data_IF_546912497413
#
_entry.id   IF_546912497413
#
_cell.length_a   1.000
_cell.length_b   1.000
_cell.length_c   1.000
_cell.angle_alpha   90.00
_cell.angle_beta   90.00
_cell.angle_gamma   90.00
#
_symmetry.space_group_name_H-M   'P 1'
#
loop_
_entity.id
_entity.type
_entity.pdbx_description
1 polymer ?
#
# COMPACT_ATOMS: atom_id res chain seq x y z
N UNK A 1 -38.78 -32.13 -6.36
CA UNK A 1 -37.55 -31.24 -7.38
C UNK A 1 -37.53 -29.78 -7.40
N UNK A 2 -38.32 -28.68 -7.14
CA UNK A 2 -38.34 -27.68 -6.72
C UNK A 2 -37.27 -26.82 -5.43
N UNK A 3 -37.43 -28.28 -4.37
CA UNK A 3 -36.41 -27.80 -3.09
C UNK A 3 -35.14 -27.60 -3.57
N UNK A 4 -34.48 -28.60 -4.30
CA UNK A 4 -33.37 -29.19 -5.31
C UNK A 4 -32.50 -27.78 -5.81
N UNK A 5 -33.61 -27.20 -6.77
CA UNK A 5 -33.65 -26.18 -7.71
C UNK A 5 -33.01 -25.02 -6.84
N UNK A 6 -34.08 -24.91 -5.71
CA UNK A 6 -34.08 -23.39 -5.07
C UNK A 6 -32.44 -23.55 -4.29
N UNK A 7 -32.26 -24.99 -3.83
CA UNK A 7 -30.66 -24.82 -2.90
C UNK A 7 -29.78 -24.25 -3.85
N UNK A 8 -29.48 -24.85 -5.74
CA UNK A 8 -28.83 -25.30 -6.52
C UNK A 8 -28.87 -23.26 -6.79
N UNK A 9 -30.11 -22.60 -7.11
CA UNK A 9 -29.61 -21.08 -6.88
C UNK A 9 -29.17 -20.48 -6.12
N UNK A 10 -29.44 -20.65 -5.15
CA UNK A 10 -29.15 -19.98 -3.78
C UNK A 10 -27.16 -20.22 -3.47
N UNK A 11 -27.08 -21.68 -4.09
CA UNK A 11 -25.20 -21.96 -3.96
C UNK A 11 -24.40 -20.95 -5.33
N UNK A 12 -25.22 -20.87 -6.26
CA UNK A 12 -24.85 -20.07 -7.33
C UNK A 12 -24.40 -18.39 -7.25
N UNK A 13 -25.37 -18.18 -6.63
CA UNK A 13 -25.83 -16.30 -6.19
C UNK A 13 -24.60 -16.28 -5.04
N UNK A 14 -24.36 -16.67 -4.06
CA UNK A 14 -23.08 -17.07 -2.78
C UNK A 14 -21.58 -17.02 -3.48
N UNK A 15 -21.59 -18.04 -4.74
CA UNK A 15 -20.45 -18.27 -5.51
C UNK A 15 -20.01 -16.67 -6.31
N UNK A 16 -20.96 -16.15 -7.05
CA UNK A 16 -21.18 -15.12 -7.39
C UNK A 16 -20.51 -13.68 -6.97
N UNK A 17 -21.36 -13.90 -6.18
CA UNK A 17 -21.40 -12.88 -5.09
C UNK A 17 -19.58 -12.75 -4.22
N UNK A 18 -19.07 -14.42 -3.73
CA UNK A 18 -18.18 -14.48 -3.33
C UNK A 18 -16.74 -13.65 -4.38
N UNK A 19 -17.30 -14.37 -5.72
CA UNK A 19 -16.13 -14.06 -6.62
C UNK A 19 -15.97 -12.25 -7.26
N UNK A 20 -16.97 -11.65 -6.95
CA UNK A 20 -17.28 -10.43 -7.14
C UNK A 20 -16.62 -9.41 -5.75
N UNK A 21 -16.39 -9.64 -4.77
CA UNK A 21 -16.42 -9.25 -3.68
C UNK A 21 -14.66 -9.81 -3.67
N UNK A 22 -13.82 -10.63 -3.95
CA UNK A 22 -12.77 -10.44 -4.91
C UNK A 22 -11.74 -10.15 -5.32
N UNK A 23 -12.73 -9.84 -6.13
CA UNK A 23 -12.96 -8.42 -7.51
C UNK A 23 -12.38 -7.83 -6.60
N UNK A 24 -12.56 -6.65 -5.87
CA UNK A 24 -12.61 -5.41 -5.00
C UNK A 24 -11.59 -5.87 -4.18
N UNK A 25 -10.14 -4.59 -4.59
CA UNK A 25 -9.40 -4.90 -3.53
C UNK A 25 -8.87 -3.21 -3.80
N UNK A 26 -9.03 -2.67 -2.41
CA UNK A 26 -8.45 -1.21 -1.96
C UNK A 26 -8.27 -1.70 -0.69
N UNK A 27 -6.90 -0.75 -0.48
CA UNK A 27 -6.76 -0.42 0.56
C UNK A 27 -5.81 0.97 0.97
N UNK A 28 -5.55 1.97 2.69
CA UNK A 28 -5.09 2.71 2.44
C UNK A 28 -4.76 2.65 3.55
N UNK A 29 -2.87 3.00 4.09
CA UNK A 29 -2.35 2.49 5.27
C UNK A 29 -1.45 3.53 5.95
N UNK A 30 -1.61 3.95 6.69
CA UNK A 30 -0.56 5.01 7.61
C UNK A 30 0.91 3.72 8.47
N UNK A 31 1.86 5.36 8.66
CA UNK A 31 2.87 4.31 9.79
C UNK A 31 2.42 5.53 11.21
N UNK A 32 2.67 5.20 11.85
CA UNK A 32 2.45 5.79 13.23
C UNK A 32 3.97 6.06 13.44
N UNK A 33 3.84 7.22 14.03
CA UNK A 33 4.89 8.07 14.63
C UNK A 33 6.12 8.14 13.52
N UNK A 34 7.36 8.11 13.90
CA UNK A 34 8.92 7.94 12.93
C UNK A 34 9.44 6.20 12.61
N UNK A 35 9.47 6.51 11.08
CA UNK A 35 10.10 5.14 10.92
C UNK A 35 11.13 5.85 10.23
N UNK A 36 12.52 4.44 10.75
CA UNK A 36 13.94 5.06 10.67
C UNK A 36 13.96 6.16 10.75
N UNK A 37 15.84 6.62 10.80
CA UNK A 37 16.59 5.98 9.82
C UNK A 37 16.82 4.51 10.24
N UNK A 38 17.67 4.04 9.09
CA UNK A 38 18.22 2.66 9.19
C UNK A 38 19.28 2.66 8.36
N UNK A 39 20.45 1.76 8.54
CA UNK A 39 21.33 1.78 7.92
C UNK A 39 21.28 0.72 6.96
N UNK A 40 20.38 0.40 6.17
CA UNK A 40 20.55 -0.56 5.22
C UNK A 40 19.11 -0.31 4.29
N UNK A 41 18.65 -0.46 3.26
CA UNK A 41 17.06 -0.43 2.60
C UNK A 41 16.50 -1.27 3.60
N UNK A 42 15.23 -1.19 3.72
CA UNK A 42 13.90 -1.31 4.73
C UNK A 42 13.02 -1.46 4.21
N UNK A 43 12.04 -2.46 4.04
CA UNK A 43 10.61 -2.39 4.04
C UNK A 43 9.84 -1.67 4.73
N UNK A 44 9.31 -0.78 4.46
CA UNK A 44 8.31 0.26 5.12
C UNK A 44 7.13 -0.75 5.70
N UNK A 45 6.58 -1.40 6.77
CA UNK A 45 5.54 -1.44 6.94
C UNK A 45 4.65 0.00 7.79
N UNK A 46 3.66 -0.32 7.36
CA UNK A 46 2.37 0.67 7.64
C UNK A 46 1.15 -0.42 8.68
N UNK A 47 1.36 0.05 9.95
CA UNK A 47 0.33 -0.32 10.85
C UNK A 47 -1.05 -0.17 10.97
N UNK A 48 -1.16 1.45 10.40
CA UNK A 48 -2.36 1.87 10.91
C UNK A 48 -3.16 1.62 9.56
N UNK A 49 -4.72 0.62 9.65
CA UNK A 49 -4.83 0.47 8.27
C UNK A 49 -6.73 1.39 8.46
N UNK A 50 -6.92 2.38 7.47
CA UNK A 50 -7.62 3.57 7.49
C UNK A 50 -9.09 2.46 6.82
N UNK A 51 -8.38 1.66 5.59
CA UNK A 51 -9.28 0.70 4.65
C UNK A 51 -8.08 -0.27 4.23
N UNK A 52 -8.38 -1.68 3.95
CA UNK A 52 -7.86 -3.06 3.43
C UNK A 52 -9.27 -4.03 3.01
N UNK A 53 -9.93 -3.61 1.52
CA UNK A 53 -10.51 -4.61 1.45
C UNK A 53 -10.09 -5.68 0.24
N UNK A 54 -10.42 -6.55 0.36
CA UNK A 54 -9.96 -7.93 -0.21
C UNK A 54 -8.73 -8.48 1.23
N UNK A 55 -8.29 -7.23 1.69
CA UNK A 55 -6.73 -8.22 2.68
C UNK A 55 -5.64 -8.20 2.02
N UNK A 56 -5.47 -7.44 0.87
CA UNK A 56 -4.47 -7.39 -0.07
C UNK A 56 -3.16 -6.74 0.36
N UNK A 57 -3.36 -6.02 1.58
CA UNK A 57 -2.39 -5.42 2.40
C UNK A 57 -1.92 -6.02 3.64
N UNK A 58 -0.35 -6.26 3.68
CA UNK A 58 0.23 -7.30 5.25
C UNK A 58 0.32 -6.15 5.86
N UNK A 59 -0.05 -5.94 7.20
CA UNK A 59 0.61 -4.95 8.15
C UNK A 59 1.12 -5.82 9.18
N UNK A 60 2.04 -7.05 8.75
CA UNK A 60 3.13 -7.74 9.35
C UNK A 60 4.16 -7.82 8.56
N UNK A 61 4.27 -8.12 7.26
CA UNK A 61 5.06 -7.38 6.26
C UNK A 61 5.43 -6.01 5.77
N UNK A 62 4.61 -5.18 5.40
CA UNK A 62 4.04 -4.13 4.53
C UNK A 62 3.87 -4.55 3.12
N UNK A 63 3.97 -5.53 2.67
CA UNK A 63 3.41 -6.49 1.27
C UNK A 63 2.19 -6.15 1.04
N UNK A 64 2.12 -5.70 -0.31
CA UNK A 64 0.74 -5.48 -0.88
C UNK A 64 0.68 -6.40 -2.26
N UNK A 65 -0.94 -6.49 -2.62
CA UNK A 65 -0.76 -7.63 -3.79
C UNK A 65 -1.93 -6.75 -4.93
N UNK A 66 -1.37 -5.88 -5.35
CA UNK A 66 -1.90 -5.06 -6.61
C UNK A 66 -3.27 -4.35 -6.75
N UNK A 67 -3.09 -3.02 -7.19
CA UNK A 67 -2.27 -1.99 -7.16
C UNK A 67 -2.72 -0.18 -7.05
N UNK A 68 -1.16 0.34 -7.51
CA UNK A 68 -1.47 1.50 -6.80
C UNK A 68 -0.28 2.74 -6.80
N UNK A 69 -0.88 4.12 -6.86
CA UNK A 69 -0.35 5.15 -6.17
C UNK A 69 -0.33 5.82 -4.85
N UNK A 70 0.86 6.41 -4.67
CA UNK A 70 0.96 7.26 -3.16
C UNK A 70 1.13 8.42 -2.90
N UNK A 71 1.27 8.77 -1.66
CA UNK A 71 1.39 10.09 -0.73
C UNK A 71 2.25 10.36 0.13
N UNK A 72 3.50 10.87 0.24
CA UNK A 72 4.21 11.20 1.61
C UNK A 72 4.31 12.00 2.39
N UNK A 73 4.68 12.70 3.61
CA UNK A 73 4.99 13.46 4.10
C UNK A 73 6.50 13.28 4.95
N UNK A 74 7.46 14.15 5.09
CA UNK A 74 9.06 13.86 5.97
C UNK A 74 8.96 14.83 6.47
N UNK A 75 9.97 14.69 7.73
CA UNK A 75 10.33 16.01 8.38
C UNK A 75 11.82 16.24 8.37
N UNK A 76 12.70 17.17 8.18
CA UNK A 76 14.33 17.31 9.07
C UNK A 76 15.20 16.91 8.96
N UNK A 77 16.25 17.58 7.85
CA UNK A 77 17.72 17.43 7.85
C UNK A 77 17.96 15.58 7.57
N UNK A 78 17.24 14.62 6.47
CA UNK A 78 17.25 13.74 6.34
C UNK A 78 16.69 13.39 4.92
N UNK A 79 17.91 12.74 4.39
CA UNK A 79 17.19 12.75 2.69
C UNK A 79 15.24 11.87 3.01
N UNK A 80 14.55 12.20 2.27
CA UNK A 80 12.76 11.64 2.49
C UNK A 80 12.82 11.36 1.37
N UNK A 81 11.96 10.27 1.07
CA UNK A 81 11.68 9.62 0.11
C UNK A 81 11.61 8.13 -0.02
N UNK A 82 10.69 7.10 -0.59
CA UNK A 82 10.91 5.89 -0.31
C UNK A 82 10.98 5.34 -1.72
N UNK A 83 11.32 3.98 -2.18
CA UNK A 83 11.30 3.54 -3.45
C UNK A 83 10.21 2.38 -3.58
N UNK A 84 9.26 2.33 -4.41
CA UNK A 84 8.48 1.62 -4.96
C UNK A 84 8.76 0.17 -5.80
N UNK A 85 8.67 -0.62 -4.84
CA UNK A 85 9.48 -2.53 -5.65
C UNK A 85 8.16 -3.07 -6.43
N UNK A 86 8.36 -3.89 -7.70
CA UNK A 86 7.36 -4.77 -7.74
C UNK A 86 8.21 -6.09 -7.79
N UNK A 87 7.99 -7.27 -6.78
CA UNK A 87 8.95 -7.93 -6.21
C UNK A 87 10.14 -7.84 -6.20
N UNK A 88 11.16 -7.73 -6.71
CA UNK A 88 12.77 -7.26 -6.29
C UNK A 88 13.36 -6.38 -7.43
N UNK A 89 12.24 -5.65 -8.13
CA UNK A 89 12.27 -4.47 -9.25
C UNK A 89 12.07 -3.35 -9.45
N UNK A 90 12.78 -2.10 -8.77
CA UNK A 90 12.66 -0.97 -8.57
C UNK A 90 11.90 -0.29 -9.67
N UNK A 91 10.81 -0.11 -9.30
CA UNK A 91 9.70 0.79 -10.19
C UNK A 91 9.72 2.36 -10.02
N UNK A 92 9.84 2.99 -9.03
CA UNK A 92 9.91 4.48 -8.70
C UNK A 92 10.70 4.69 -7.49
N UNK A 93 11.33 5.92 -7.91
CA UNK A 93 11.77 6.76 -6.34
C UNK A 93 11.34 7.76 -6.12
N UNK A 94 10.70 8.21 -5.08
CA UNK A 94 10.32 9.31 -4.48
C UNK A 94 11.53 9.91 -3.49
N UNK A 95 11.65 11.35 -4.05
CA UNK A 95 13.20 11.76 -3.52
C UNK A 95 12.72 13.39 -2.87
N UNK A 96 12.69 13.90 -2.05
CA UNK A 96 12.75 14.74 -2.00
C UNK A 96 14.04 15.24 -0.64
N UNK A 97 15.09 16.58 -0.64
CA UNK A 97 16.02 16.85 -0.28
C UNK A 97 15.81 18.34 0.68
N UNK A 98 15.09 18.30 1.87
CA UNK A 98 14.83 19.84 2.63
C UNK A 98 16.14 20.25 3.71
N UNK A 99 16.26 21.43 2.76
CA UNK A 99 17.70 22.25 3.08
C UNK A 99 17.03 23.63 3.84
N UNK A 100 15.56 23.40 4.65
CA UNK A 100 14.94 24.94 4.49
C UNK A 100 14.44 24.83 6.28
N UNK A 101 14.45 23.41 6.86
CA UNK A 101 13.93 22.93 8.25
C UNK A 101 12.46 23.31 8.44
N UNK A 102 11.95 23.49 7.00
CA UNK A 102 10.24 23.43 7.04
C UNK A 102 9.96 21.80 7.00
N UNK A 103 8.17 21.91 6.16
CA UNK A 103 7.89 20.69 5.96
C UNK A 103 7.67 20.60 4.54
N UNK A 104 8.50 19.31 4.11
CA UNK A 104 8.36 18.86 2.69
C UNK A 104 7.34 18.10 2.55
N UNK A 105 6.69 17.98 1.38
CA UNK A 105 5.65 16.82 1.17
C UNK A 105 6.48 16.21 -0.65
N UNK A 106 6.21 14.79 -0.66
CA UNK A 106 6.49 14.58 -1.77
C UNK A 106 5.31 13.24 -2.31
N UNK A 107 4.53 13.53 -3.38
CA UNK A 107 3.69 12.41 -3.77
C UNK A 107 3.95 12.06 -4.99
N UNK A 108 3.83 10.76 -5.61
CA UNK A 108 3.63 10.12 -6.61
C UNK A 108 3.04 8.87 -6.59
N UNK A 109 2.48 8.92 -8.34
CA UNK A 109 1.49 7.39 -8.50
C UNK A 109 1.87 6.85 -9.85
N UNK A 110 1.44 5.42 -9.60
CA UNK A 110 1.73 4.80 -10.60
C UNK A 110 0.76 3.24 -10.94
N UNK A 111 0.39 3.49 -12.12
CA UNK A 111 -0.67 1.96 -12.31
C UNK A 111 0.44 0.81 -12.99
N UNK A 112 0.05 -0.21 -12.68
CA UNK A 112 1.10 -1.24 -12.65
C UNK A 112 0.17 -2.16 -13.06
N UNK A 113 0.49 -2.88 -14.08
CA UNK A 113 -0.33 -4.42 -14.38
C UNK A 113 0.64 -5.61 -13.53
N UNK A 114 -0.24 -6.16 -12.80
CA UNK A 114 -0.14 -7.09 -12.01
C UNK A 114 -0.41 -9.13 -11.87
N UNK A 115 0.13 -9.56 -11.85
CA UNK A 115 0.03 -11.12 -11.68
C UNK A 115 -0.39 -11.49 -10.67
N UNK A 116 -1.30 -12.63 -9.97
CA UNK A 116 -1.37 -13.21 -9.42
C UNK A 116 0.01 -13.65 -8.27
N UNK A 117 -0.03 -13.91 -7.27
CA UNK A 117 1.47 -12.97 -6.45
C UNK A 117 2.11 -12.52 -6.57
N UNK A 118 2.21 -11.18 -7.36
CA UNK A 118 2.96 -10.05 -7.68
C UNK A 118 2.96 -9.43 -6.19
N UNK A 119 4.29 -9.11 -5.94
CA UNK A 119 4.08 -8.02 -4.41
C UNK A 119 4.25 -6.92 -4.80
N UNK A 120 4.29 -6.45 -4.17
CA UNK A 120 4.27 -4.32 -4.47
C UNK A 120 5.11 -4.09 -3.21
N UNK A 121 5.93 -3.33 -2.74
CA UNK A 121 6.11 -2.64 -1.53
C UNK A 121 6.84 -1.53 -1.21
N UNK A 122 6.59 -0.41 -0.38
CA UNK A 122 7.53 0.22 -0.58
C UNK A 122 8.84 0.34 0.78
N UNK A 123 9.85 1.02 -0.17
CA UNK A 123 10.93 0.77 0.64
C UNK A 123 12.07 1.78 1.07
N UNK A 124 12.39 2.18 2.78
CA UNK A 124 13.03 3.51 2.93
C UNK A 124 14.93 3.02 2.88
N UNK A 125 14.99 3.71 2.28
CA UNK A 125 16.50 3.63 1.89
C UNK A 125 17.29 4.22 2.57
N UNK A 126 18.94 3.63 2.86
CA UNK A 126 19.60 3.95 3.90
C UNK A 126 19.22 5.49 4.25
N UNK A 127 19.55 5.64 5.49
CA UNK A 127 19.55 7.35 6.10
C UNK A 127 18.61 8.22 5.98
N UNK A 128 17.13 7.39 5.29
CA UNK A 128 15.99 7.95 5.01
C UNK A 128 15.39 7.53 5.99
N UNK A 129 14.48 8.56 6.30
CA UNK A 129 13.24 8.64 7.68
C UNK A 129 11.87 9.35 7.13
N UNK A 130 11.18 8.78 7.93
CA UNK A 130 9.49 8.92 7.57
C UNK A 130 8.93 9.46 8.66
N UNK A 131 7.81 10.79 9.12
CA UNK A 131 7.16 11.39 10.16
C UNK A 131 5.92 11.30 9.69
N UNK A 132 5.21 10.57 11.06
CA UNK A 132 3.85 10.64 11.14
C UNK A 132 3.40 11.36 12.96
N UNK A 133 2.83 12.54 12.57
CA UNK A 133 3.08 13.37 14.07
C UNK A 133 1.67 13.63 14.34
N UNK A 134 1.26 13.05 15.64
CA UNK A 134 -0.07 13.23 16.23
C UNK A 134 -1.32 12.56 15.60
N UNK A 135 -0.74 11.22 14.93
CA UNK A 135 -1.96 10.22 14.04
C UNK A 135 -2.54 11.00 13.04
N UNK A 136 -2.07 12.32 12.48
CA UNK A 136 -2.26 12.97 11.70
C UNK A 136 -2.39 12.04 10.27
N UNK A 137 -2.08 11.36 10.15
CA UNK A 137 -1.76 10.82 8.70
C UNK A 137 -1.25 11.21 7.38
N UNK A 138 -0.25 11.57 7.82
CA UNK A 138 1.35 12.64 6.92
C UNK A 138 1.90 11.94 5.88
N UNK A 139 1.44 10.56 6.35
CA UNK A 139 2.40 9.46 5.20
C UNK A 139 1.58 8.56 5.45
N UNK A 140 0.55 8.43 4.01
CA UNK A 140 -0.35 7.24 3.31
C UNK A 140 0.37 6.93 2.69
N UNK A 141 0.55 5.16 2.30
CA UNK A 141 0.68 4.11 0.96
C UNK A 141 -0.85 3.89 0.96
N UNK A 142 -1.73 4.08 0.25
CA UNK A 142 -3.02 3.57 -0.51
C UNK A 142 -2.56 2.66 -1.62
N UNK A 143 -3.99 1.38 -1.98
CA UNK A 143 -4.17 1.51 -3.40
C UNK A 143 -5.74 0.67 -3.47
N UNK A 144 -5.55 -0.04 -4.91
CA UNK A 144 -7.23 0.07 -5.30
C UNK A 144 -6.97 -1.01 -6.84
N UNK A 145 -7.51 -2.02 -6.73
CA UNK A 145 -7.66 -2.35 -8.42
C UNK A 145 -8.63 -1.97 -9.07
N UNK A 146 -8.43 -1.23 -10.12
CA UNK A 146 -9.13 -0.93 -10.95
C UNK A 146 -10.11 -1.84 -12.20
N UNK A 147 -9.06 -2.69 -12.83
CA UNK A 147 -10.43 -3.76 -13.00
C UNK A 147 -9.10 -5.36 -13.06
N UNK A 148 -9.95 -6.41 -12.70
CA UNK A 148 -9.32 -7.76 -13.38
C UNK A 148 -9.28 -7.83 -14.62
N UNK A 149 -7.49 -8.26 -14.56
CA UNK A 149 -7.74 -8.91 -16.29
C UNK A 149 -8.36 -10.37 -16.28
#
# INVERSE_FOLDING_TARGET
METKMTVSMMNLEQIIKEKIDSQRVAFSVGVNGKVGPYNSETTIVYPKVLTNIGGAYSTITGFFTAPVADSMDGRINIHMGVTLYKNHQKILHNYSWNHHEDHEHVSNGVVLELNSGDVVSLRLPPNYALFDFNSNNFNIFSGFLLFPM
#
